data_IF_947845617244
#
_entry.id   IF_947845617244
#
_cell.length_a   1.000
_cell.length_b   1.000
_cell.length_c   1.000
_cell.angle_alpha   90.00
_cell.angle_beta   90.00
_cell.angle_gamma   90.00
#
_symmetry.space_group_name_H-M   'P 1'
#
loop_
_entity.id
_entity.type
_entity.pdbx_description
1 polymer ?
#
# COMPACT_ATOMS: atom_id res chain seq x y z
N UNK A 1 -9.52 -13.75 -15.39
CA UNK A 1 -8.45 -13.50 -15.35
C UNK A 1 -7.27 -14.56 -14.29
N UNK A 2 -6.45 -15.46 -15.19
CA UNK A 2 -6.09 -16.52 -14.18
C UNK A 2 -4.41 -16.16 -13.31
N UNK A 3 -4.37 -15.00 -12.87
CA UNK A 3 -3.47 -14.87 -11.89
C UNK A 3 -2.79 -16.07 -11.06
N UNK A 4 -3.94 -16.34 -10.50
CA UNK A 4 -3.57 -16.95 -9.09
C UNK A 4 -4.01 -18.73 -9.57
N UNK A 5 -3.42 -18.71 -10.81
CA UNK A 5 -3.66 -20.30 -11.15
C UNK A 5 -2.43 -20.46 -11.95
N UNK A 6 -1.68 -22.20 -11.68
CA UNK A 6 -0.86 -22.25 -12.05
C UNK A 6 -1.10 -23.74 -12.80
N UNK A 7 -0.96 -24.30 -14.16
CA UNK A 7 -1.29 -25.34 -14.40
C UNK A 7 -2.83 -25.78 -14.04
N UNK A 8 -3.71 -24.65 -14.19
CA UNK A 8 -4.98 -25.18 -14.06
C UNK A 8 -5.60 -25.14 -12.75
N UNK A 9 -4.24 -24.96 -11.39
CA UNK A 9 -4.95 -25.12 -10.66
C UNK A 9 -4.18 -23.73 -9.42
N UNK A 10 -4.89 -23.91 -8.08
CA UNK A 10 -4.74 -22.34 -7.28
C UNK A 10 -3.43 -22.95 -7.40
N UNK A 11 -2.84 -21.70 -7.44
CA UNK A 11 -0.95 -21.47 -7.02
C UNK A 11 -1.17 -22.00 -5.39
N UNK A 12 0.34 -22.53 -5.05
CA UNK A 12 0.55 -22.97 -3.81
C UNK A 12 -0.68 -24.15 -3.35
N UNK A 13 -1.32 -24.69 -4.19
CA UNK A 13 -2.35 -25.95 -3.98
C UNK A 13 -3.51 -25.43 -2.72
N UNK A 14 -4.05 -24.11 -2.78
CA UNK A 14 -5.05 -23.84 -1.75
C UNK A 14 -5.82 -22.35 -2.42
N UNK A 15 -6.78 -22.53 -2.45
CA UNK A 15 -7.75 -21.16 -3.35
C UNK A 15 -7.61 -19.96 -1.80
N UNK A 16 -7.04 -20.38 -0.69
CA UNK A 16 -6.86 -19.31 0.17
C UNK A 16 -6.00 -19.34 1.09
N UNK A 17 -4.83 -18.50 1.57
CA UNK A 17 -4.25 -18.49 2.58
C UNK A 17 -4.52 -17.30 3.50
N UNK A 18 -5.64 -17.10 3.34
CA UNK A 18 -5.94 -16.35 4.72
C UNK A 18 -5.96 -16.62 6.25
N UNK A 19 -5.43 -17.79 6.24
CA UNK A 19 -5.12 -18.43 7.69
C UNK A 19 -3.65 -18.45 7.98
N UNK A 20 -2.95 -17.79 7.24
CA UNK A 20 -1.12 -17.07 7.05
C UNK A 20 -1.38 -16.20 7.51
N UNK A 21 -2.25 -14.97 7.42
CA UNK A 21 -2.00 -13.59 7.61
C UNK A 21 -2.88 -13.15 8.95
N UNK A 22 -2.44 -13.58 9.85
CA UNK A 22 -2.96 -13.68 11.53
C UNK A 22 -2.15 -13.25 12.37
N UNK A 23 -0.94 -13.26 11.57
CA UNK A 23 0.66 -13.09 12.74
C UNK A 23 0.93 -12.19 13.59
N UNK A 24 1.24 -11.94 14.95
CA UNK A 24 1.25 -10.94 15.16
C UNK A 24 2.75 -10.09 14.91
N UNK A 25 2.95 -8.89 14.78
CA UNK A 25 4.12 -8.55 14.83
C UNK A 25 5.30 -8.29 15.56
N UNK A 26 6.35 -9.16 15.35
CA UNK A 26 7.34 -9.30 16.26
C UNK A 26 7.83 -8.07 16.66
N UNK A 27 8.39 -8.09 18.45
CA UNK A 27 8.41 -6.82 18.84
C UNK A 27 10.54 -6.71 18.38
N UNK A 28 11.41 -7.47 17.83
CA UNK A 28 11.92 -6.50 17.07
C UNK A 28 12.44 -6.81 15.30
N UNK A 29 10.92 -6.67 15.01
CA UNK A 29 11.01 -6.20 13.55
C UNK A 29 11.06 -4.73 13.39
N UNK A 30 12.40 -4.58 12.50
CA UNK A 30 12.20 -3.36 12.16
C UNK A 30 10.89 -2.18 11.05
N UNK A 31 10.42 -1.20 12.33
CA UNK A 31 9.36 -0.12 11.27
C UNK A 31 9.26 0.05 9.88
N UNK A 32 8.77 -0.69 8.89
CA UNK A 32 9.44 -0.13 7.58
C UNK A 32 8.74 1.34 7.33
N UNK A 33 10.15 1.93 6.77
CA UNK A 33 9.68 3.26 6.56
C UNK A 33 8.36 3.91 5.45
N UNK A 34 7.58 4.34 6.29
CA UNK A 34 6.53 5.48 5.20
C UNK A 34 7.47 6.64 4.83
N UNK A 35 7.70 6.99 3.19
CA UNK A 35 8.70 7.94 2.67
C UNK A 35 8.01 9.09 2.42
N UNK A 36 8.63 10.47 2.79
CA UNK A 36 8.25 11.92 2.62
C UNK A 36 8.25 12.34 1.16
N UNK A 37 6.54 12.62 0.76
CA UNK A 37 6.62 12.92 -0.33
C UNK A 37 6.85 14.84 -0.11
N UNK A 38 7.53 15.44 -0.85
CA UNK A 38 7.88 17.01 -1.07
C UNK A 38 6.78 17.50 -1.73
N UNK A 39 5.82 18.77 -0.72
CA UNK A 39 4.96 19.48 -1.68
C UNK A 39 4.99 20.20 -2.83
N UNK A 40 4.48 19.96 -3.77
CA UNK A 40 4.80 20.81 -4.90
C UNK A 40 3.51 22.55 -4.62
N UNK A 41 4.24 23.08 -5.91
CA UNK A 41 3.97 23.99 -5.70
C UNK A 41 1.95 24.29 -5.37
N UNK A 42 1.60 23.43 -6.24
CA UNK A 42 0.16 23.67 -6.11
C UNK A 42 -0.25 22.63 -4.84
N UNK A 43 0.26 21.63 -4.01
CA UNK A 43 -0.24 21.23 -2.95
C UNK A 43 0.21 22.19 -1.78
N UNK A 44 1.20 23.12 -1.84
CA UNK A 44 1.23 24.65 -0.99
C UNK A 44 0.35 25.34 -1.00
N UNK A 45 -0.53 25.68 -2.32
CA UNK A 45 -1.15 26.77 -2.50
C UNK A 45 -2.44 26.44 -2.02
N UNK A 46 -2.50 24.91 -2.25
CA UNK A 46 -3.93 24.21 -1.89
C UNK A 46 -4.06 24.36 0.16
N UNK A 47 -2.95 23.97 0.43
CA UNK A 47 -2.46 23.84 1.76
C UNK A 47 -3.46 25.33 2.79
N UNK A 48 -2.60 26.30 1.95
CA UNK A 48 -3.15 27.90 2.51
C UNK A 48 -4.65 27.84 2.71
N UNK A 49 -5.62 27.72 1.11
CA UNK A 49 -6.46 27.49 0.97
C UNK A 49 -7.25 27.01 1.87
N UNK A 50 -7.14 25.90 2.16
CA UNK A 50 -7.74 24.97 3.43
C UNK A 50 -8.01 25.53 4.70
N UNK A 51 -6.55 26.39 5.22
CA UNK A 51 -6.39 26.56 6.20
C UNK A 51 -7.09 27.90 6.68
N UNK A 52 -7.36 28.79 5.41
CA UNK A 52 -8.28 29.79 5.23
C UNK A 52 -9.87 29.58 5.58
N UNK A 53 -9.94 28.84 4.46
CA UNK A 53 -11.58 28.26 4.63
C UNK A 53 -12.00 27.66 5.55
N UNK A 54 -11.25 26.52 6.20
CA UNK A 54 -11.55 25.56 6.76
C UNK A 54 -10.90 25.56 8.31
N UNK A 55 -10.64 26.30 8.65
CA UNK A 55 -9.99 26.52 9.69
C UNK A 55 -10.21 25.64 11.39
N UNK A 56 -11.48 25.38 11.42
CA UNK A 56 -12.12 24.47 12.46
C UNK A 56 -12.10 23.25 12.10
N UNK A 57 -11.98 23.18 11.06
CA UNK A 57 -12.03 21.60 10.83
C UNK A 57 -11.41 20.72 11.26
N UNK A 58 -11.67 19.27 11.70
CA UNK A 58 -10.86 18.03 12.15
C UNK A 58 -9.68 17.85 11.31
N UNK A 59 -7.87 17.66 11.43
CA UNK A 59 -7.22 17.56 11.00
C UNK A 59 -6.29 18.30 10.86
N UNK A 60 -4.53 18.30 10.28
CA UNK A 60 -3.84 19.24 9.84
C UNK A 60 -3.55 18.62 8.45
N UNK A 61 -2.90 19.97 7.87
CA UNK A 61 -2.84 19.61 6.50
C UNK A 61 -1.36 19.94 6.47
N UNK A 62 -0.50 20.00 7.25
CA UNK A 62 0.81 19.89 7.68
C UNK A 62 1.31 17.89 7.33
N UNK A 63 0.50 17.47 7.85
CA UNK A 63 0.72 16.07 8.00
C UNK A 63 0.40 15.38 6.50
N UNK A 64 -0.21 16.29 5.95
CA UNK A 64 -0.70 15.67 4.18
C UNK A 64 0.73 15.45 3.10
N UNK A 65 0.70 13.68 3.55
CA UNK A 65 2.21 13.16 3.01
C UNK A 65 1.78 11.96 2.23
N UNK A 66 0.91 12.60 1.37
CA UNK A 66 0.44 11.39 -0.30
C UNK A 66 1.00 11.90 -1.19
N UNK A 67 1.50 11.21 -2.46
CA UNK A 67 2.01 12.13 -3.78
C UNK A 67 0.97 12.37 -4.50
N UNK A 68 0.99 13.80 -5.51
CA UNK A 68 0.30 14.29 -6.10
C UNK A 68 0.63 14.32 -7.45
N UNK A 69 1.30 13.41 -8.01
CA UNK A 69 1.60 13.41 -8.89
C UNK A 69 1.62 11.87 -9.65
N UNK A 70 1.22 11.43 -11.09
CA UNK A 70 1.49 9.85 -11.44
C UNK A 70 2.39 9.52 -11.02
N UNK A 71 4.22 9.88 -11.54
CA UNK A 71 5.11 9.55 -11.35
C UNK A 71 5.56 9.31 -9.74
N UNK A 72 5.12 10.19 -8.79
CA UNK A 72 5.56 9.65 -7.30
C UNK A 72 4.64 9.07 -7.16
N UNK A 73 3.22 8.85 -7.65
CA UNK A 73 2.60 7.77 -6.81
C UNK A 73 2.96 6.73 -7.15
N UNK A 74 3.46 6.26 -8.67
CA UNK A 74 3.95 4.71 -8.81
C UNK A 74 5.39 4.72 -8.25
N UNK A 75 5.77 5.36 -7.81
CA UNK A 75 7.17 5.61 -7.08
C UNK A 75 7.07 4.88 -5.43
N UNK A 76 6.05 5.59 -5.39
CA UNK A 76 5.11 5.27 -3.49
C UNK A 76 4.69 3.23 -4.14
N UNK A 77 3.91 2.92 -5.05
CA UNK A 77 3.66 1.92 -5.41
C UNK A 77 4.72 0.89 -5.34
N UNK A 78 5.97 1.06 -5.94
CA UNK A 78 7.14 0.63 -6.22
C UNK A 78 8.11 -0.06 -5.23
N UNK A 79 7.87 1.34 -4.01
CA UNK A 79 8.82 1.24 -2.86
C UNK A 79 7.40 -0.02 -2.12
N UNK A 80 6.46 -0.11 -2.45
CA UNK A 80 5.82 -1.08 -1.42
C UNK A 80 6.24 -2.49 -1.69
N UNK A 81 6.39 -2.16 -3.19
CA UNK A 81 6.74 -3.70 -3.58
C UNK A 81 7.60 -4.10 -3.64
N UNK A 82 8.94 -3.71 -3.66
CA UNK A 82 10.44 -3.92 -2.80
C UNK A 82 10.60 -3.84 -1.48
N UNK A 83 9.93 -3.12 -0.69
CA UNK A 83 10.02 -2.98 1.11
C UNK A 83 9.15 -3.57 1.53
N UNK A 84 7.66 -4.08 1.03
CA UNK A 84 6.48 -4.47 2.21
C UNK A 84 6.13 -5.63 1.92
N UNK A 85 5.62 -5.52 0.53
CA UNK A 85 4.80 -6.57 -0.14
C UNK A 85 5.21 -7.82 0.59
N UNK A 86 6.47 -8.58 0.62
CA UNK A 86 6.59 -9.73 0.92
C UNK A 86 5.74 -9.85 2.59
N UNK A 87 5.85 -9.07 3.49
CA UNK A 87 5.65 -9.26 4.61
C UNK A 87 4.34 -9.06 4.88
N UNK A 88 3.29 -8.14 3.86
CA UNK A 88 2.01 -7.76 3.88
C UNK A 88 1.21 -9.18 4.40
N UNK A 89 0.97 -10.21 3.65
CA UNK A 89 0.01 -11.04 4.24
C UNK A 89 0.46 -11.80 5.60
N UNK A 90 1.45 -12.17 6.04
CA UNK A 90 2.03 -12.12 7.58
C UNK A 90 1.16 -11.32 8.73
N UNK A 91 1.29 -10.05 8.25
CA UNK A 91 0.88 -8.94 9.19
C UNK A 91 -0.20 -8.01 8.84
N UNK A 92 -1.33 -8.13 7.66
CA UNK A 92 -2.05 -7.83 7.32
C UNK A 92 -3.19 -7.06 8.38
N UNK A 93 -3.88 -8.20 8.81
CA UNK A 93 -4.74 -8.10 10.12
C UNK A 93 -4.06 -7.20 11.79
N UNK A 94 -2.39 -7.01 11.65
CA UNK A 94 -2.08 -6.94 12.78
C UNK A 94 -2.31 -5.26 13.05
N UNK A 95 -2.20 -4.89 14.15
CA UNK A 95 -1.96 -3.69 14.97
C UNK A 95 -1.20 -3.34 15.51
N UNK A 96 -0.23 -2.44 15.84
CA UNK A 96 0.93 -2.25 16.83
C UNK A 96 0.89 -0.42 16.55
N UNK A 97 0.92 -0.39 17.68
CA UNK A 97 1.33 1.15 18.34
C UNK A 97 2.43 1.57 17.85
N UNK A 98 3.44 1.33 17.39
CA UNK A 98 4.83 1.52 16.52
C UNK A 98 4.91 2.47 15.45
N UNK A 99 3.60 2.14 14.51
CA UNK A 99 3.61 2.88 13.23
C UNK A 99 1.44 2.63 12.98
N UNK A 100 1.01 3.49 12.34
CA UNK A 100 0.24 3.12 11.78
C UNK A 100 0.04 2.76 10.44
N UNK A 101 0.97 2.28 9.60
CA UNK A 101 1.60 1.78 8.35
C UNK A 101 1.50 0.51 8.37
N UNK A 102 2.88 0.33 8.59
CA UNK A 102 3.43 -0.94 8.94
C UNK A 102 3.91 -1.30 7.47
N UNK A 103 2.97 -2.63 6.73
CA UNK A 103 3.91 -3.56 5.67
C UNK A 103 2.23 -3.11 4.76
N UNK A 104 1.25 -2.12 5.63
CA UNK A 104 0.09 -1.54 3.98
C UNK A 104 0.72 -0.77 2.84
N UNK A 105 -0.29 -1.00 2.06
CA UNK A 105 0.45 -0.20 0.95
C UNK A 105 0.23 0.69 1.02
N UNK A 106 -0.76 1.40 1.79
CA UNK A 106 -1.70 3.05 1.56
C UNK A 106 -1.89 3.54 0.17
N UNK A 107 -2.64 2.59 -0.76
CA UNK A 107 -2.75 3.34 -2.21
C UNK A 107 -4.11 3.60 -2.61
N UNK A 108 -4.70 3.46 -1.27
CA UNK A 108 -6.11 3.65 -1.67
C UNK A 108 -6.70 5.11 -1.94
N UNK A 109 -5.90 6.68 -1.54
CA UNK A 109 -5.99 7.81 -2.08
C UNK A 109 -5.78 7.81 -3.42
N UNK A 110 -4.72 7.20 -4.03
CA UNK A 110 -4.14 7.04 -4.89
C UNK A 110 -4.96 6.33 -6.42
N UNK A 111 -5.29 5.16 -5.77
CA UNK A 111 -6.55 4.68 -6.95
C UNK A 111 -7.84 5.46 -6.57
N UNK A 112 -8.93 5.79 -5.65
CA UNK A 112 -9.70 6.94 -5.67
C UNK A 112 -9.78 7.71 -6.33
N UNK A 113 -8.13 8.55 -6.23
CA UNK A 113 -8.21 9.80 -7.48
C UNK A 113 -7.98 9.75 -8.90
N UNK A 114 -7.34 8.43 -9.33
CA UNK A 114 -7.29 7.71 -10.26
C UNK A 114 -5.66 8.46 -11.11
N UNK A 115 -5.23 8.48 -9.56
CA UNK A 115 -3.73 8.44 -9.85
C UNK A 115 -2.67 7.32 -10.33
N UNK A 116 -3.15 6.16 -9.63
CA UNK A 116 -3.01 4.76 -10.58
C UNK A 116 -4.11 4.42 -10.59
N UNK A 117 -4.50 2.76 -11.09
CA UNK A 117 -5.26 1.97 -11.53
C UNK A 117 -5.14 0.75 -11.33
N UNK A 118 -6.25 -0.11 -10.73
CA UNK A 118 -5.53 -1.64 -10.40
C UNK A 118 -4.59 -2.30 -11.63
N UNK A 119 -4.90 -1.98 -13.12
CA UNK A 119 -3.91 -2.82 -13.85
C UNK A 119 -2.54 -1.92 -13.75
N UNK A 120 -1.91 -0.80 -13.15
CA UNK A 120 -0.51 -0.49 -12.69
C UNK A 120 -0.01 -1.21 -11.61
N UNK A 121 -1.25 -1.36 -10.25
CA UNK A 121 -0.60 -2.52 -9.51
C UNK A 121 -0.52 -3.85 -9.95
N UNK A 122 -1.28 -4.57 -10.30
CA UNK A 122 -1.27 -6.10 -11.02
C UNK A 122 -0.21 -6.36 -11.58
N UNK A 123 -0.14 -5.43 -12.88
CA UNK A 123 0.64 -5.38 -13.85
C UNK A 123 2.46 -5.28 -13.06
N UNK A 124 2.98 -4.63 -12.22
CA UNK A 124 3.93 -4.16 -11.55
C UNK A 124 4.25 -5.70 -10.23
N UNK A 125 3.29 -5.89 -9.34
CA UNK A 125 3.13 -7.35 -8.46
C UNK A 125 3.53 -8.32 -9.33
N UNK A 126 2.72 -8.75 -10.58
CA UNK A 126 3.16 -9.70 -11.01
C UNK A 126 4.85 -10.16 -11.81
N UNK A 127 5.15 -9.07 -11.92
CA UNK A 127 6.48 -8.90 -12.03
C UNK A 127 7.53 -8.84 -11.35
N UNK A 128 7.57 -9.11 -9.88
CA UNK A 128 7.95 -9.26 -8.76
C UNK A 128 7.89 -10.86 -8.56
N UNK A 129 9.91 -11.36 -8.55
CA UNK A 129 9.91 -12.70 -7.92
C UNK A 129 9.81 -12.97 -6.51
N UNK A 130 9.93 -14.28 -6.12
CA UNK A 130 10.13 -14.65 -5.00
C UNK A 130 9.28 -14.29 -3.39
N UNK A 131 7.95 -13.90 -3.86
CA UNK A 131 7.46 -13.19 -2.71
C UNK A 131 6.07 -14.47 -1.97
N UNK A 132 6.42 -14.35 -0.92
CA UNK A 132 5.60 -15.20 -0.10
C UNK A 132 3.89 -15.36 -0.52
N UNK A 133 3.39 -16.69 -0.21
CA UNK A 133 2.22 -17.14 -1.60
C UNK A 133 1.12 -16.06 -0.86
N UNK A 134 1.09 -16.02 0.94
CA UNK A 134 -0.34 -15.49 1.49
C UNK A 134 -0.05 -14.05 0.75
N UNK A 135 1.22 -13.40 0.96
CA UNK A 135 1.52 -11.87 0.54
C UNK A 135 0.67 -11.68 -0.73
N UNK A 136 1.17 -12.27 -1.47
CA UNK A 136 0.74 -12.24 -3.46
C UNK A 136 -0.75 -12.58 -3.74
N UNK A 137 -1.17 -13.72 -2.70
CA UNK A 137 -2.86 -13.70 -3.05
C UNK A 137 -3.08 -13.07 -2.04
N UNK A 138 -3.12 -12.52 -0.60
CA UNK A 138 -3.98 -11.70 -0.08
C UNK A 138 -3.82 -10.36 -0.64
N UNK A 139 -3.03 -9.89 -1.19
CA UNK A 139 -2.63 -8.65 -1.52
C UNK A 139 -3.68 -8.26 -2.87
N UNK A 140 -3.33 -9.28 -3.97
CA UNK A 140 -3.62 -9.39 -4.95
C UNK A 140 -5.89 -9.35 -5.10
N UNK A 141 -5.94 -9.76 -4.21
CA UNK A 141 -7.41 -10.38 -4.17
C UNK A 141 -8.31 -8.94 -3.80
N UNK A 142 -7.38 -8.16 -2.79
CA UNK A 142 -7.29 -6.54 -2.35
C UNK A 142 -7.64 -5.49 -3.39
N UNK A 143 -7.37 -6.24 -4.61
CA UNK A 143 -7.27 -4.80 -5.79
C UNK A 143 -8.19 -5.66 -6.97
N UNK A 144 -8.58 -6.60 -6.90
CA UNK A 144 -9.76 -7.43 -7.91
C UNK A 144 -10.73 -7.35 -7.29
#
# INVERSE_FOLDING_TARGET
MNILLENGKPKGGKWSHDKENRKKIPKNIDVPIFRNFKDTTHTKDIKKIINRVFPDNYGETDDFNYPTTRKTALGMLDQFISEKLNEFGDYEDSVDGRSPFWFHSVLSPLLNIGLIIPDDIISRVLKKKNIKINSYEGFIRQII
#
